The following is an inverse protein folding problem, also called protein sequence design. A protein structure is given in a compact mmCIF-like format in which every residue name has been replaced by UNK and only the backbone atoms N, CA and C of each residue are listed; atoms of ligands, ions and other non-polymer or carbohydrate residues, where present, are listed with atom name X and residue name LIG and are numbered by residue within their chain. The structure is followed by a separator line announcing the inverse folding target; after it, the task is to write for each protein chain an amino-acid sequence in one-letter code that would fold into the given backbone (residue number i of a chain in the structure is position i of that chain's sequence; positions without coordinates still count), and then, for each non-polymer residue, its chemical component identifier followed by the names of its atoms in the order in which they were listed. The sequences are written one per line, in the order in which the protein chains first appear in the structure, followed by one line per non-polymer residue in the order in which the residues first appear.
data_IF_498166938739
#
_entry.id   IF_498166938739
#
_cell.length_a   1.000
_cell.length_b   1.000
_cell.length_c   1.000
_cell.angle_alpha   90.00
_cell.angle_beta   90.00
_cell.angle_gamma   90.00
#
_symmetry.space_group_name_H-M   'P 1'
#
loop_
_entity.id
_entity.type
_entity.pdbx_description
1 polymer ?
#
# COMPACT_ATOMS: atom_id res chain seq x y z
N UNK A 1 18.37 -0.15 10.33
CA UNK A 1 16.91 0.32 10.86
C UNK A 1 15.85 0.87 9.68
N UNK A 2 14.97 0.40 9.74
CA UNK A 2 13.78 0.79 8.22
C UNK A 2 13.80 2.39 8.45
N UNK A 3 13.69 2.97 7.69
CA UNK A 3 13.21 4.34 7.46
C UNK A 3 12.08 4.62 7.71
N UNK A 4 11.46 5.45 8.46
CA UNK A 4 9.87 6.01 9.03
C UNK A 4 9.63 6.79 8.20
N UNK A 5 9.24 6.17 7.31
CA UNK A 5 8.47 7.59 5.83
C UNK A 5 7.44 8.76 6.02
N UNK A 6 6.69 8.21 7.36
CA UNK A 6 5.81 8.85 8.02
C UNK A 6 6.38 9.73 9.23
N UNK A 7 6.65 10.95 9.63
CA UNK A 7 7.22 11.53 10.66
C UNK A 7 6.04 11.96 11.99
N UNK A 8 4.97 11.78 11.47
CA UNK A 8 3.37 11.66 12.77
C UNK A 8 2.84 10.71 12.09
N UNK A 9 2.39 9.71 13.12
CA UNK A 9 1.11 9.18 12.35
C UNK A 9 0.03 10.29 12.60
N UNK A 10 -0.93 9.77 11.94
CA UNK A 10 -2.06 10.29 12.41
C UNK A 10 -2.36 9.70 13.62
N UNK A 11 -1.90 9.80 14.84
CA UNK A 11 -2.08 8.87 16.30
C UNK A 11 -3.20 8.42 16.14
N UNK A 12 -3.40 7.44 15.66
CA UNK A 12 -4.96 6.91 16.08
C UNK A 12 -5.05 6.91 17.55
N UNK A 13 -6.28 7.97 17.91
CA UNK A 13 -6.37 8.48 18.93
C UNK A 13 -6.10 7.19 19.54
N UNK A 14 -5.46 7.57 21.47
CA UNK A 14 -5.43 6.79 22.39
C UNK A 14 -6.57 6.11 22.74
N UNK A 15 -6.91 5.02 22.71
CA UNK A 15 -8.08 4.07 23.32
C UNK A 15 -8.74 5.30 24.19
N UNK A 16 -10.04 5.94 23.92
CA UNK A 16 -11.17 6.40 24.50
C UNK A 16 -12.05 5.85 24.61
N UNK A 17 -13.06 6.47 25.61
CA UNK A 17 -14.09 5.50 25.95
C UNK A 17 -14.37 5.26 25.08
N UNK A 18 -14.26 5.40 23.31
CA UNK A 18 -14.88 4.79 22.22
C UNK A 18 -14.54 3.08 21.41
N UNK A 19 -13.15 2.66 22.38
CA UNK A 19 -12.28 1.98 21.97
C UNK A 19 -11.62 2.13 20.74
N UNK A 20 -11.33 3.25 20.49
CA UNK A 20 -9.80 3.79 19.56
C UNK A 20 -10.74 4.29 18.40
N UNK A 21 -9.63 4.16 17.64
CA UNK A 21 -9.98 4.87 16.07
C UNK A 21 -10.18 3.72 14.73
N UNK A 22 -9.71 2.72 15.11
CA UNK A 22 -9.73 1.79 13.96
C UNK A 22 -10.32 0.18 14.41
N UNK A 23 -11.31 -0.29 13.73
CA UNK A 23 -12.31 -1.15 13.95
C UNK A 23 -11.97 -2.43 13.05
N UNK A 24 -11.80 -3.16 13.61
CA UNK A 24 -11.56 -4.81 12.41
C UNK A 24 -12.62 -6.07 12.98
N UNK A 25 -13.32 -6.36 12.32
CA UNK A 25 -14.43 -7.53 12.65
C UNK A 25 -13.51 -8.40 13.40
N UNK A 26 -14.34 -8.91 14.37
CA UNK A 26 -13.78 -10.03 15.66
C UNK A 26 -14.15 -10.07 16.77
N UNK A 27 -13.50 -8.93 17.98
CA UNK A 27 -13.62 -9.10 19.00
C UNK A 27 -13.15 -7.42 19.33
N UNK A 28 -14.23 -6.89 19.98
CA UNK A 28 -15.51 -7.23 20.19
C UNK A 28 -16.68 -6.80 19.66
N UNK A 29 -16.42 -6.47 18.51
CA UNK A 29 -17.38 -6.29 17.33
C UNK A 29 -17.19 -7.43 16.04
N UNK A 30 -18.28 -8.00 16.00
CA UNK A 30 -18.55 -8.83 14.59
C UNK A 30 -18.58 -7.60 13.56
N UNK A 31 -18.43 -8.49 12.35
CA UNK A 31 -18.81 -7.86 10.79
C UNK A 31 -20.09 -6.92 10.52
N UNK A 32 -21.10 -7.54 11.20
CA UNK A 32 -22.49 -7.08 10.81
C UNK A 32 -22.88 -5.91 11.54
N UNK A 33 -22.05 -5.88 13.01
CA UNK A 33 -22.21 -4.67 13.78
C UNK A 33 -21.28 -3.56 13.77
N UNK A 34 -20.40 -4.00 13.00
CA UNK A 34 -19.23 -2.85 12.29
C UNK A 34 -19.84 -2.27 11.07
N UNK A 35 -20.37 -2.70 10.04
CA UNK A 35 -21.48 -2.35 9.04
C UNK A 35 -22.26 -1.86 9.53
N UNK A 36 -23.02 -2.02 10.60
CA UNK A 36 -24.59 -1.18 11.07
C UNK A 36 -23.97 -0.06 11.60
N UNK A 37 -22.57 -0.20 12.54
CA UNK A 37 -22.23 1.47 13.06
C UNK A 37 -21.95 2.34 11.33
N UNK A 38 -21.21 1.95 10.73
CA UNK A 38 -21.24 2.56 9.58
C UNK A 38 -22.30 2.94 9.00
N UNK A 39 -23.27 2.38 8.72
CA UNK A 39 -24.85 2.93 8.36
C UNK A 39 -25.25 3.53 8.81
N UNK A 40 -25.07 4.13 10.38
CA UNK A 40 -25.22 5.23 11.19
C UNK A 40 -24.54 5.79 11.39
N UNK A 41 -23.60 6.29 10.28
CA UNK A 41 -22.34 7.27 10.30
C UNK A 41 -21.26 7.38 11.68
N UNK A 42 -21.39 6.33 12.23
CA UNK A 42 -19.67 6.13 13.33
C UNK A 42 -18.88 5.99 13.05
N UNK A 43 -18.98 4.86 11.74
CA UNK A 43 -17.49 4.83 10.84
C UNK A 43 -17.37 4.87 9.54
N UNK A 44 -15.86 4.76 9.10
CA UNK A 44 -15.95 4.84 7.62
C UNK A 44 -15.45 3.39 7.21
N UNK A 45 -15.56 2.91 5.89
CA UNK A 45 -14.88 2.09 5.83
C UNK A 45 -13.64 2.14 5.55
N UNK A 46 -12.39 1.13 5.89
CA UNK A 46 -11.56 1.26 4.86
C UNK A 46 -10.98 0.33 4.37
N UNK A 47 -10.95 -0.99 4.35
CA UNK A 47 -10.73 -1.76 3.54
C UNK A 47 -11.20 -3.17 4.15
N UNK A 48 -11.71 -3.92 3.45
CA UNK A 48 -12.48 -5.65 3.87
C UNK A 48 -13.12 -5.46 4.99
N UNK A 49 -12.75 -5.85 6.18
CA UNK A 49 -13.57 -6.06 7.43
C UNK A 49 -13.03 -4.71 8.77
N UNK A 50 -12.12 -3.61 7.73
CA UNK A 50 -11.64 -2.62 8.67
C UNK A 50 -12.54 -1.43 8.37
N UNK A 51 -12.57 -1.32 9.20
CA UNK A 51 -13.49 0.72 9.52
C UNK A 51 -12.28 1.59 10.64
N UNK A 52 -12.91 2.97 10.15
CA UNK A 52 -12.15 4.26 11.24
C UNK A 52 -13.25 4.75 11.21
N UNK A 53 -13.17 5.23 13.20
CA UNK A 53 -14.48 6.22 13.42
C UNK A 53 -14.11 7.25 12.30
N UNK A 54 -15.38 8.14 12.54
CA UNK A 54 -15.84 9.39 11.74
C UNK A 54 -15.32 10.40 11.58
N UNK A 55 -14.63 10.44 12.66
CA UNK A 55 -13.70 11.88 12.68
C UNK A 55 -12.66 12.01 11.91
N UNK A 56 -11.89 10.21 12.36
CA UNK A 56 -10.45 10.05 11.79
C UNK A 56 -10.49 9.69 10.26
N UNK A 57 -9.53 10.53 9.83
CA UNK A 57 -9.56 10.67 8.14
C UNK A 57 -8.30 9.67 7.78
N UNK A 58 -8.67 8.54 7.12
CA UNK A 58 -7.47 7.32 6.81
C UNK A 58 -6.42 8.17 5.95
N UNK A 59 -5.41 8.05 7.25
CA UNK A 59 -3.75 8.37 6.37
C UNK A 59 -3.17 6.91 6.04
N UNK A 60 -1.79 7.08 5.68
CA UNK A 60 -1.19 5.69 5.69
C UNK A 60 -0.75 4.65 6.56
N UNK A 61 -0.76 5.25 7.48
CA UNK A 61 -0.82 4.33 8.60
C UNK A 61 -2.28 3.24 8.78
N UNK A 62 -3.35 3.87 9.36
CA UNK A 62 -4.53 3.50 8.81
C UNK A 62 -5.08 1.93 7.94
N UNK A 63 -4.61 2.83 6.29
CA UNK A 63 -4.71 2.05 5.28
C UNK A 63 -3.33 0.50 5.39
N UNK A 64 -2.41 1.12 5.51
CA UNK A 64 -1.62 0.04 5.76
C UNK A 64 -1.67 -1.06 7.05
N UNK A 65 -2.13 -0.86 8.09
CA UNK A 65 -2.74 -1.68 9.02
C UNK A 65 -4.34 -2.16 8.51
N UNK A 66 -5.40 -1.78 8.35
CA UNK A 66 -5.92 -2.29 7.42
C UNK A 66 -6.03 -3.59 6.37
N UNK A 67 -4.81 -2.99 5.72
CA UNK A 67 -4.40 -4.07 4.61
C UNK A 67 -3.50 -5.04 5.05
N UNK A 68 -3.09 -5.14 6.25
CA UNK A 68 -2.24 -5.87 7.00
C UNK A 68 -3.51 -7.27 7.79
N UNK A 69 -4.34 -6.15 8.66
CA UNK A 69 -5.32 -6.87 9.03
C UNK A 69 -6.15 -8.80 7.75
N UNK A 70 -5.83 -8.24 6.53
CA UNK A 70 -6.43 -9.40 5.83
C UNK A 70 -5.96 -10.46 5.70
N UNK A 71 -4.54 -10.04 5.58
CA UNK A 71 -3.50 -11.39 5.86
C UNK A 71 -3.30 -12.14 7.17
N UNK A 72 -3.24 -13.42 6.39
CA UNK A 72 -3.18 -14.72 7.58
C UNK A 72 -2.39 -14.23 8.72
N UNK A 73 -1.89 -14.45 9.48
CA UNK A 73 -1.66 -13.84 11.26
C UNK A 73 -0.41 -14.50 10.89
N UNK A 74 0.35 -14.82 10.40
CA UNK A 74 1.76 -15.96 10.15
C UNK A 74 2.28 -15.73 9.26
N UNK A 75 1.90 -15.40 7.87
CA UNK A 75 2.17 -14.98 6.70
C UNK A 75 2.40 -13.16 7.07
N UNK A 76 1.88 -12.46 7.89
CA UNK A 76 2.17 -10.94 7.91
C UNK A 76 3.50 -10.56 7.95
N UNK A 77 4.53 -10.97 8.78
CA UNK A 77 5.86 -10.57 9.12
C UNK A 77 6.77 -11.40 8.05
N UNK A 78 6.58 -12.11 7.31
CA UNK A 78 7.13 -12.08 5.73
C UNK A 78 6.68 -11.73 4.73
N UNK A 79 5.44 -10.59 4.37
CA UNK A 79 5.06 -10.05 3.66
C UNK A 79 4.71 -8.59 3.26
N UNK A 80 5.55 -7.76 2.57
CA UNK A 80 5.27 -6.73 1.75
C UNK A 80 4.49 -5.97 1.26
N UNK A 81 3.83 -4.96 1.40
CA UNK A 81 2.70 -4.10 0.81
C UNK A 81 3.20 -3.88 -0.40
N UNK A 82 2.91 -3.90 -1.94
CA UNK A 82 3.46 -3.82 -2.97
C UNK A 82 3.03 -2.99 -3.87
N UNK A 83 3.51 -2.16 -4.93
CA UNK A 83 2.23 -1.98 -6.83
C UNK A 83 1.55 -1.32 -6.10
N UNK A 84 0.07 -1.58 -6.54
CA UNK A 84 -0.85 -0.26 -6.34
C UNK A 84 -1.31 -0.26 -5.04
N UNK A 85 -1.24 -1.61 -4.05
CA UNK A 85 -1.81 -1.32 -2.65
C UNK A 85 -0.14 -0.41 -2.20
N UNK A 86 0.79 -0.61 -2.38
CA UNK A 86 1.83 0.48 -1.47
C UNK A 86 0.98 1.98 -2.13
N UNK A 87 0.90 2.09 -3.09
CA UNK A 87 0.21 3.47 -3.87
C UNK A 87 -1.02 3.75 -3.64
N UNK A 88 -1.93 2.67 -2.97
CA UNK A 88 -3.16 3.06 -1.98
C UNK A 88 -2.63 3.52 -0.73
N UNK A 89 -1.64 2.81 -0.06
CA UNK A 89 -1.35 3.36 1.04
C UNK A 89 -0.80 4.24 1.19
N UNK A 90 -0.05 5.23 0.42
CA UNK A 90 0.39 6.75 0.37
C UNK A 90 -0.66 7.47 -0.21
N UNK A 91 -1.64 6.59 -0.35
CA UNK A 91 -3.04 7.92 -0.36
C UNK A 91 -2.67 8.44 -2.30
N UNK A 92 -1.83 8.07 -3.26
CA UNK A 92 -1.57 8.26 -4.53
C UNK A 92 -2.37 7.06 -5.74
N UNK A 93 -3.17 6.21 -5.25
CA UNK A 93 -3.71 5.27 -5.91
C UNK A 93 -5.60 5.06 -5.54
N UNK A 94 -6.04 4.86 -6.15
CA UNK A 94 -7.61 4.21 -5.21
C UNK A 94 -7.67 2.74 -4.46
N UNK A 95 -8.48 2.55 -3.73
CA UNK A 95 -8.55 1.57 -3.31
C UNK A 95 -8.64 0.11 -3.81
N UNK A 96 -6.96 -0.79 -3.81
CA UNK A 96 -7.59 -2.18 -4.45
C UNK A 96 -8.90 -3.07 -4.48
N UNK A 97 -9.05 -3.72 -5.09
CA UNK A 97 -10.16 -4.93 -5.47
C UNK A 97 -9.14 -6.02 -4.56
N UNK A 98 -8.13 -6.40 -4.74
CA UNK A 98 -7.32 -7.18 -4.20
C UNK A 98 -5.41 -6.61 -3.71
N UNK A 99 -5.28 -7.32 -2.72
CA UNK A 99 -4.13 -6.22 -2.30
C UNK A 99 -2.92 -7.22 -2.88
N UNK A 100 -1.75 -6.21 -3.40
CA UNK A 100 -0.55 -6.78 -3.88
C UNK A 100 0.36 -6.97 -2.68
N UNK A 101 0.78 -8.28 -2.58
CA UNK A 101 1.34 -8.28 -1.31
C UNK A 101 3.15 -9.51 -2.24
N UNK A 102 4.21 -9.14 -1.36
CA UNK A 102 5.44 -9.10 -1.82
C UNK A 102 5.74 -10.44 -1.40
N UNK A 103 6.41 -11.55 -1.44
CA UNK A 103 7.49 -12.34 -0.58
C UNK A 103 8.73 -11.98 -1.22
N UNK A 104 9.59 -12.22 -0.29
CA UNK A 104 11.45 -12.03 -0.40
C UNK A 104 11.57 -13.71 -1.05
N UNK A 105 11.86 -13.40 -2.53
CA UNK A 105 12.37 -14.97 -2.78
C UNK A 105 12.86 -15.94 -1.98
N UNK A 106 13.80 -15.03 -0.98
CA UNK A 106 14.85 -16.08 -0.54
C UNK A 106 14.39 -16.20 1.28
N UNK A 107 13.11 -16.02 1.16
CA UNK A 107 12.18 -16.66 2.32
C UNK A 107 11.36 -17.50 1.58
N UNK A 108 11.49 -18.64 3.09
CA UNK A 108 10.82 -19.47 2.57
C UNK A 108 9.43 -19.20 2.84
N UNK A 109 7.77 -18.74 2.06
CA UNK A 109 6.68 -18.00 2.35
C UNK A 109 5.53 -19.31 1.74
N UNK A 110 4.71 -19.74 2.46
CA UNK A 110 3.92 -20.34 2.54
C UNK A 110 2.75 -19.78 0.89
N UNK A 111 2.07 -20.68 0.20
CA UNK A 111 1.00 -20.06 -0.05
C UNK A 111 0.00 -19.52 0.48
N UNK A 112 -0.88 -18.38 -0.02
CA UNK A 112 -1.50 -17.45 0.08
C UNK A 112 -2.61 -18.87 -0.34
N UNK A 113 -4.18 -18.90 0.60
CA UNK A 113 -4.99 -19.98 0.35
C UNK A 113 -5.69 -19.19 -1.15
N UNK A 114 -6.56 -20.06 -2.28
CA UNK A 114 -7.13 -19.94 -2.98
C UNK A 114 -8.00 -19.07 -2.78
N UNK A 115 -8.52 -18.10 -3.46
CA UNK A 115 -9.47 -17.28 -3.59
C UNK A 115 -9.11 -16.19 -2.12
N UNK A 116 -7.86 -15.56 -1.98
CA UNK A 116 -7.14 -14.30 -1.10
C UNK A 116 -7.45 -13.33 -1.71
N UNK A 117 -8.55 -12.08 -0.85
CA UNK A 117 -8.21 -10.83 -1.34
C UNK A 117 -7.04 -10.57 -0.77
N UNK A 118 -5.85 -11.00 -1.32
CA UNK A 118 -4.57 -11.11 -1.76
C UNK A 118 -3.90 -11.74 -2.70
N UNK A 119 -2.78 -10.97 -3.77
CA UNK A 119 -2.25 -11.36 -4.46
C UNK A 119 -0.76 -11.72 -4.43
N UNK A 120 0.06 -12.60 -4.04
CA UNK A 120 1.10 -13.07 -3.52
C UNK A 120 2.28 -12.57 -5.20
N UNK A 121 3.00 -11.95 -5.16
CA UNK A 121 4.53 -12.06 -5.94
C UNK A 121 5.58 -12.53 -5.36
N UNK A 122 5.95 -13.39 -5.75
CA UNK A 122 7.58 -13.62 -5.53
C UNK A 122 8.95 -12.64 -5.92
N UNK A 123 9.47 -11.82 -5.45
CA UNK A 123 10.11 -10.71 -5.58
C UNK A 123 11.64 -10.41 -5.20
N UNK A 124 12.65 -10.30 -5.44
CA UNK A 124 13.97 -9.72 -4.74
C UNK A 124 13.51 -8.63 -4.53
N UNK A 125 14.05 -9.07 -3.14
CA UNK A 125 13.59 -7.10 -2.13
C UNK A 125 15.11 -6.93 -1.67
N UNK A 126 15.41 -6.06 -2.00
CA UNK A 126 16.84 -5.68 -1.22
C UNK A 126 16.74 -4.60 -0.23
N UNK A 127 17.64 -4.25 1.50
CA UNK A 127 17.25 -3.44 2.32
C UNK A 127 16.55 -2.17 2.13
N UNK A 128 16.78 -1.56 1.13
CA UNK A 128 16.34 -0.24 0.27
C UNK A 128 14.81 -0.27 -0.11
N UNK A 129 14.71 -1.62 -0.41
CA UNK A 129 12.95 -1.67 -1.87
C UNK A 129 11.91 -1.49 -0.52
N UNK A 130 12.64 -1.63 1.01
CA UNK A 130 11.45 -1.84 2.00
C UNK A 130 11.45 -0.12 3.24
N UNK A 131 9.97 0.14 3.79
CA UNK A 131 9.75 1.10 4.58
C UNK A 131 8.79 0.40 5.69
N UNK A 132 8.73 1.01 6.74
CA UNK A 132 7.93 0.87 7.71
C UNK A 132 6.81 1.56 7.46
N UNK A 133 5.26 1.20 7.44
CA UNK A 133 4.98 2.04 7.50
C UNK A 133 3.71 1.94 8.49
N UNK A 134 4.03 2.50 9.96
CA UNK A 134 3.52 2.43 11.33
C UNK A 134 4.30 0.86 11.79
N UNK A 135 3.94 -0.47 11.84
CA UNK A 135 4.17 -1.56 11.71
C UNK A 135 4.05 -2.46 10.93
N UNK A 136 3.67 -2.17 9.57
CA UNK A 136 3.83 -2.57 8.06
C UNK A 136 4.46 -2.62 7.06
N UNK A 137 5.25 -3.42 7.12
CA UNK A 137 6.28 -3.63 5.83
C UNK A 137 5.89 -3.05 4.25
N UNK A 138 6.05 -1.99 4.14
CA UNK A 138 5.22 -1.65 2.89
C UNK A 138 6.75 -0.98 1.80
N UNK A 139 6.41 -1.36 0.59
CA UNK A 139 7.99 -0.89 -0.69
C UNK A 139 7.84 0.38 -0.42
N UNK A 140 9.04 0.58 -0.68
CA UNK A 140 9.86 2.07 -0.68
C UNK A 140 8.89 2.76 -1.28
N UNK A 141 8.82 4.36 -1.67
CA UNK A 141 8.01 4.76 -2.92
C UNK A 141 8.79 4.70 -3.85
N UNK A 142 9.98 4.83 -4.32
CA UNK A 142 10.97 4.62 -5.44
C UNK A 142 11.09 3.20 -6.05
N UNK A 143 10.32 2.37 -5.09
CA UNK A 143 10.39 0.85 -5.80
C UNK A 143 8.95 0.69 -6.04
N UNK A 144 7.83 1.32 -4.89
CA UNK A 144 6.45 1.37 -5.62
C UNK A 144 6.34 1.71 -6.98
N UNK A 145 6.62 3.19 -7.41
CA UNK A 145 6.94 3.55 -8.79
C UNK A 145 7.36 3.08 -9.49
N UNK A 146 8.51 1.80 -9.58
CA UNK A 146 9.21 1.17 -10.24
C UNK A 146 8.18 0.05 -10.47
N UNK A 147 7.73 -0.42 -9.71
CA UNK A 147 7.04 -1.82 -9.90
C UNK A 147 5.95 -1.73 -10.44
N UNK A 148 4.76 -0.02 -10.33
CA UNK A 148 3.75 -0.02 -10.99
C UNK A 148 4.27 0.78 -12.71
N UNK A 149 5.33 1.19 -12.69
CA UNK A 149 5.91 1.43 -14.11
C UNK A 149 5.47 0.09 -15.06
N UNK A 150 6.50 -0.50 -14.55
CA UNK A 150 6.44 -1.92 -14.69
C UNK A 150 5.47 -3.07 -15.09
N UNK A 151 4.43 -3.31 -13.91
CA UNK A 151 2.79 -4.31 -13.85
C UNK A 151 1.88 -3.77 -13.79
N UNK A 152 1.55 -2.55 -13.50
CA UNK A 152 0.40 -1.71 -13.46
C UNK A 152 0.59 -1.40 -15.06
N UNK A 153 -1.59 -1.78 -15.26
CA UNK A 153 -2.48 -1.28 -16.44
C UNK A 153 -2.07 0.43 -16.47
N UNK A 154 -1.67 0.91 -17.95
CA UNK A 154 -1.67 2.39 -18.00
C UNK A 154 -2.53 2.89 -17.19
N UNK A 155 -3.77 2.43 -17.63
CA UNK A 155 -4.69 2.95 -16.90
C UNK A 155 -4.49 3.60 -15.61
N UNK A 156 -4.01 2.91 -14.75
CA UNK A 156 -4.00 2.89 -13.11
C UNK A 156 -2.56 3.42 -12.83
N UNK A 157 -1.38 2.73 -13.97
CA UNK A 157 -0.45 3.24 -13.19
C UNK A 157 -0.21 5.15 -13.49
N UNK A 158 -0.44 5.21 -14.86
CA UNK A 158 0.13 7.12 -15.33
C UNK A 158 -0.06 8.11 -13.95
N UNK A 159 -1.56 7.95 -13.49
CA UNK A 159 -2.35 8.75 -11.88
C UNK A 159 -1.62 8.16 -11.19
N UNK A 160 -1.10 7.06 -10.48
CA UNK A 160 -0.28 6.71 -9.58
C UNK A 160 0.99 7.32 -9.59
N UNK A 161 1.51 7.26 -10.69
CA UNK A 161 3.04 7.44 -10.89
C UNK A 161 3.17 9.32 -10.63
N UNK A 162 1.89 9.82 -11.14
CA UNK A 162 2.02 12.22 -11.14
C UNK A 162 1.69 11.96 -9.46
N UNK A 163 0.64 11.25 -8.89
CA UNK A 163 0.59 11.37 -7.32
C UNK A 163 1.83 11.42 -6.66
N UNK A 164 2.62 10.26 -6.68
CA UNK A 164 3.99 9.33 -6.01
C UNK A 164 4.88 10.91 -6.75
N UNK A 165 5.02 11.51 -7.31
CA UNK A 165 5.92 12.26 -7.72
C UNK A 165 5.80 13.42 -7.11
N UNK A 166 4.20 13.97 -7.19
CA UNK A 166 3.51 15.03 -6.69
C UNK A 166 3.70 15.11 -4.99
N UNK A 167 3.88 14.16 -4.73
CA UNK A 167 3.47 13.73 -3.19
C UNK A 167 4.93 13.86 -2.59
N UNK A 168 4.88 15.20 -1.60
CA UNK A 168 6.06 16.10 -1.13
C UNK A 168 7.03 15.16 -0.31
N UNK A 169 6.59 14.43 0.73
CA UNK A 169 6.74 13.54 1.51
C UNK A 169 7.32 12.08 1.41
N UNK A 170 7.19 11.53 -0.12
CA UNK A 170 7.43 10.49 -0.28
C UNK A 170 8.94 10.34 -1.06
N UNK A 171 9.52 11.85 -1.36
CA UNK A 171 10.30 12.11 -2.48
C UNK A 171 10.98 11.47 -4.19
N UNK A 172 9.78 11.29 -4.30
CA UNK A 172 9.87 10.19 -5.46
C UNK A 172 9.71 10.62 -6.71
N UNK A 173 10.59 11.59 -7.48
CA UNK A 173 10.80 11.95 -8.64
C UNK A 173 10.70 11.29 -9.57
N UNK A 174 9.85 11.33 -10.75
CA UNK A 174 9.75 10.82 -12.42
C UNK A 174 11.23 10.31 -12.29
N UNK A 175 12.39 11.11 -12.34
CA UNK A 175 13.71 10.80 -12.75
C UNK A 175 14.34 9.93 -11.95
N UNK A 176 14.02 9.59 -10.76
CA UNK A 176 14.66 8.57 -9.87
C UNK A 176 14.01 7.43 -10.58
N UNK A 177 12.96 7.53 -11.03
CA UNK A 177 12.31 6.00 -11.27
C UNK A 177 12.73 5.40 -12.31
N UNK A 178 12.88 6.69 -13.69
CA UNK A 178 13.71 6.16 -15.03
C UNK A 178 14.90 5.65 -14.73
N UNK A 179 15.75 6.64 -13.86
CA UNK A 179 17.31 5.73 -13.45
C UNK A 179 17.80 4.88 -12.45
N UNK A 180 16.45 4.26 -12.28
CA UNK A 180 16.67 3.14 -11.84
C UNK A 180 16.09 1.73 -12.40
N UNK A 181 15.26 2.14 -13.41
CA UNK A 181 14.70 1.45 -14.53
C UNK A 181 15.69 1.21 -15.42
N UNK A 182 16.82 1.88 -15.30
CA UNK A 182 17.70 2.45 -16.31
C UNK A 182 19.51 1.91 -15.92
N UNK A 183 19.70 1.69 -14.57
CA UNK A 183 20.57 1.29 -13.21
C UNK A 183 20.18 -0.62 -14.16
N UNK A 184 18.64 -1.46 -14.28
CA UNK A 184 18.56 -2.47 -14.62
C UNK A 184 19.08 -3.03 -15.56
N UNK A 185 20.00 -4.06 -15.35
CA UNK A 185 20.80 -4.92 -16.57
C UNK A 185 20.10 -5.27 -17.77
N UNK A 186 18.46 -5.85 -17.49
CA UNK A 186 17.60 -6.70 -18.40
C UNK A 186 16.33 -6.49 -17.54
N UNK A 187 15.58 -5.47 -18.02
CA UNK A 187 14.34 -5.37 -17.40
C UNK A 187 12.91 -5.84 -18.27
N UNK A 188 12.30 -6.44 -18.08
CA UNK A 188 11.28 -7.23 -19.06
C UNK A 188 10.27 -5.82 -19.11
N UNK A 189 9.74 -5.52 -20.38
CA UNK A 189 8.63 -4.33 -20.24
C UNK A 189 9.43 -3.27 -20.02
N UNK A 190 10.50 -2.93 -19.92
CA UNK A 190 11.14 -1.42 -19.67
C UNK A 190 10.25 -0.31 -20.71
N UNK A 191 10.33 -0.47 -22.21
CA UNK A 191 9.35 0.10 -22.99
C UNK A 191 8.56 0.75 -22.53
N UNK A 192 7.59 0.28 -22.41
CA UNK A 192 6.06 0.30 -22.03
C UNK A 192 6.23 1.29 -20.20
N UNK A 193 6.96 0.64 -19.64
CA UNK A 193 7.36 1.40 -18.52
C UNK A 193 7.93 2.72 -18.58
N UNK A 194 9.04 3.39 -19.53
CA UNK A 194 9.38 4.46 -20.04
C UNK A 194 7.97 5.17 -20.34
N UNK A 195 7.78 4.98 -21.49
CA UNK A 195 6.65 5.14 -22.10
C UNK A 195 5.23 5.75 -20.71
N UNK A 196 4.83 4.69 -20.25
CA UNK A 196 3.81 5.39 -18.75
C UNK A 196 4.91 6.46 -17.77
N UNK A 197 5.99 6.60 -17.89
CA UNK A 197 6.84 7.64 -16.92
C UNK A 197 6.74 8.67 -17.96
N UNK A 198 6.81 8.82 -18.82
CA UNK A 198 6.83 9.75 -20.25
C UNK A 198 5.55 10.86 -20.27
N UNK A 199 4.00 9.89 -20.01
CA UNK A 199 3.17 10.55 -20.23
C UNK A 199 2.78 10.85 -18.71
N UNK A 200 3.28 10.34 -17.41
CA UNK A 200 2.78 10.68 -16.10
C UNK A 200 3.49 12.23 -16.09
N UNK A 201 4.88 12.45 -16.44
CA UNK A 201 5.54 13.62 -17.00
C UNK A 201 5.14 14.69 -17.44
N UNK A 202 4.19 14.45 -18.40
CA UNK A 202 3.43 15.56 -19.27
C UNK A 202 2.46 16.25 -18.62
N UNK A 203 2.61 17.62 -18.66
CA UNK A 203 1.21 18.72 -18.02
C UNK A 203 -0.22 18.28 -18.11
N UNK A 204 -0.46 18.08 -17.59
CA UNK A 204 -1.99 17.27 -17.72
C UNK A 204 -2.79 18.40 -18.52
N UNK A 205 -3.51 17.76 -19.70
CA UNK A 205 -4.50 18.61 -19.99
C UNK A 205 -5.68 18.76 -19.25
#
# INVERSE_FOLDING_TARGET
MPVQLFPSPGALPQVTSTGGALFTAGVPFGHAELQAMAMDGLLRHVYAETYVRWDVRPDPVIRALAASRVLPAGLRPRLTMGRMTAAWIFGCAPRPLRLDVMADRRSRTGALRPFSTAVLHEVLLGPADRVLVGTVPVTSPLRTAVDIALHARTVDAVPALRRLAAHPALGCRLELVRRALDAGRRVPGKAAALERIDAASAPGG
#
